data_IF_555009848389
#
_entry.id   IF_555009848389
#
_cell.length_a   1.000
_cell.length_b   1.000
_cell.length_c   1.000
_cell.angle_alpha   90.00
_cell.angle_beta   90.00
_cell.angle_gamma   90.00
#
_symmetry.space_group_name_H-M   'P 1'
#
loop_
_entity.id
_entity.type
_entity.pdbx_description
1 polymer ?
#
# COMPACT_ATOMS: atom_id res chain seq x y z
N UNK A 1 -6.33 -6.10 -11.50
CA UNK A 1 -5.15 -7.33 -12.01
C UNK A 1 -4.76 -7.69 -10.27
N UNK A 2 -3.93 -8.86 -10.33
CA UNK A 2 -3.92 -9.54 -9.09
C UNK A 2 -3.10 -8.61 -8.76
N UNK A 3 -2.42 -7.93 -7.41
CA UNK A 3 -1.03 -7.56 -6.83
C UNK A 3 0.02 -8.23 -7.64
N UNK A 4 0.46 -9.46 -7.55
CA UNK A 4 1.53 -9.87 -8.04
C UNK A 4 1.78 -10.06 -9.27
N UNK A 5 0.77 -10.07 -10.55
CA UNK A 5 0.93 -9.44 -11.90
C UNK A 5 1.36 -7.79 -12.21
N UNK A 6 0.76 -6.96 -11.34
CA UNK A 6 0.96 -5.39 -11.12
C UNK A 6 2.59 -5.61 -10.91
N UNK A 7 3.25 -5.69 -9.32
CA UNK A 7 4.41 -5.93 -9.22
C UNK A 7 5.08 -6.33 -10.44
N UNK A 8 5.03 -7.26 -10.98
CA UNK A 8 5.58 -8.20 -12.05
C UNK A 8 5.65 -7.23 -13.32
N UNK A 9 4.56 -6.69 -13.56
CA UNK A 9 4.31 -5.79 -14.89
C UNK A 9 5.40 -4.14 -14.67
N UNK A 10 5.62 -3.95 -13.33
CA UNK A 10 6.47 -3.29 -13.11
C UNK A 10 8.20 -3.18 -12.49
N UNK A 11 8.36 -4.36 -12.56
CA UNK A 11 9.64 -5.04 -11.86
C UNK A 11 9.82 -4.45 -10.36
N UNK A 12 8.58 -4.72 -9.96
CA UNK A 12 8.73 -3.97 -8.30
C UNK A 12 8.68 -5.25 -7.27
N UNK A 13 8.60 -4.94 -6.13
CA UNK A 13 9.17 -6.09 -5.24
C UNK A 13 7.96 -5.95 -4.58
N UNK A 14 7.07 -7.48 -3.99
CA UNK A 14 5.64 -7.29 -3.80
C UNK A 14 6.51 -7.79 -2.21
N UNK A 15 5.51 -8.00 -1.32
CA UNK A 15 6.36 -8.48 0.42
C UNK A 15 7.05 -9.45 0.73
N UNK A 16 6.57 -10.75 -0.47
CA UNK A 16 7.16 -12.00 -0.33
C UNK A 16 9.11 -11.89 -0.73
N UNK A 17 8.98 -11.25 -1.69
CA UNK A 17 10.24 -10.59 -1.52
C UNK A 17 11.36 -9.17 -1.07
N UNK A 18 10.75 -9.40 0.28
CA UNK A 18 11.26 -8.79 1.43
C UNK A 18 12.07 -9.63 1.78
N UNK A 19 13.29 -8.79 3.07
CA UNK A 19 14.10 -9.78 3.47
C UNK A 19 13.20 -10.94 4.92
N UNK A 20 12.23 -10.35 4.98
CA UNK A 20 11.67 -11.82 5.79
C UNK A 20 10.36 -12.12 5.28
N UNK A 21 10.66 -12.51 4.03
CA UNK A 21 9.97 -13.31 3.09
C UNK A 21 8.23 -13.17 3.25
N UNK A 22 7.85 -12.23 3.78
CA UNK A 22 6.79 -11.90 4.30
C UNK A 22 6.42 -12.17 6.08
N UNK A 23 6.96 -12.90 6.56
CA UNK A 23 7.05 -13.01 8.35
C UNK A 23 6.96 -11.58 8.78
N UNK A 24 7.08 -10.63 8.27
CA UNK A 24 7.73 -9.13 8.98
C UNK A 24 6.95 -7.81 8.40
N UNK A 25 5.99 -8.93 7.27
CA UNK A 25 5.97 -7.92 6.50
C UNK A 25 5.14 -6.36 6.36
N UNK A 26 4.31 -6.72 8.01
CA UNK A 26 3.78 -5.63 8.66
C UNK A 26 4.70 -4.13 8.83
N UNK A 27 5.80 -4.81 9.37
CA UNK A 27 6.86 -4.18 10.12
C UNK A 27 7.76 -3.15 8.82
N UNK A 28 8.15 -4.11 7.97
CA UNK A 28 8.66 -3.99 6.86
C UNK A 28 8.23 -2.15 6.15
N UNK A 29 6.76 -2.61 6.11
CA UNK A 29 5.45 -1.71 5.04
C UNK A 29 5.65 -0.28 6.33
N UNK A 30 5.41 -0.75 7.84
CA UNK A 30 5.45 0.68 8.72
C UNK A 30 6.96 1.31 8.54
N UNK A 31 7.97 0.91 8.22
CA UNK A 31 9.32 1.32 7.91
C UNK A 31 9.04 2.26 6.81
N UNK A 32 8.73 1.50 5.47
CA UNK A 32 8.84 2.21 4.50
C UNK A 32 7.78 3.38 4.19
N UNK A 33 6.76 3.50 5.04
CA UNK A 33 5.84 4.58 4.79
C UNK A 33 6.40 5.55 5.95
N UNK A 34 6.79 5.13 7.01
CA UNK A 34 7.80 6.10 8.23
C UNK A 34 8.62 6.60 7.68
N UNK A 35 9.36 6.29 7.16
CA UNK A 35 11.01 6.37 6.76
C UNK A 35 11.10 7.05 5.00
N UNK A 36 9.86 6.96 4.30
CA UNK A 36 9.64 7.33 2.67
C UNK A 36 10.91 7.08 2.18
N UNK A 37 11.75 5.93 2.17
CA UNK A 37 12.79 5.42 1.84
C UNK A 37 12.90 4.22 0.68
N UNK A 38 11.72 3.72 0.74
CA UNK A 38 10.95 2.93 -0.38
C UNK A 38 9.92 3.68 -1.44
N UNK A 39 9.95 3.52 -2.31
CA UNK A 39 8.75 3.54 -3.13
C UNK A 39 7.49 2.83 -3.13
N UNK A 40 6.65 3.30 -2.31
CA UNK A 40 5.19 2.33 -2.05
C UNK A 40 4.56 2.45 -3.24
N UNK A 41 3.97 1.17 -3.84
CA UNK A 41 3.32 1.24 -5.08
C UNK A 41 1.69 0.60 -4.45
N UNK A 42 0.44 1.13 -4.46
CA UNK A 42 -0.87 0.73 -4.20
C UNK A 42 -1.92 0.40 -5.50
N UNK A 43 -2.33 -0.33 -5.79
CA UNK A 43 -3.49 -0.71 -6.65
C UNK A 43 -5.14 -0.84 -6.36
N UNK A 44 -5.23 0.23 -6.42
CA UNK A 44 -6.62 0.85 -6.47
C UNK A 44 -8.20 -0.02 -7.13
N UNK A 45 -7.70 -1.14 -7.65
CA UNK A 45 -8.37 -1.77 -8.57
C UNK A 45 -9.56 -2.40 -7.42
N UNK A 46 -11.06 -2.04 -7.59
CA UNK A 46 -11.40 -2.93 -6.90
C UNK A 46 -12.07 -2.43 -5.55
N UNK A 47 -11.39 -0.91 -5.73
CA UNK A 47 -11.82 -0.47 -4.13
C UNK A 47 -12.22 1.04 -4.63
N UNK A 48 -13.38 1.01 -4.22
CA UNK A 48 -14.18 2.34 -4.76
C UNK A 48 -13.77 4.00 -4.62
N UNK A 49 -13.47 3.75 -3.19
CA UNK A 49 -13.61 4.82 -2.19
C UNK A 49 -12.00 4.61 -1.43
N UNK A 50 -11.21 4.70 -1.76
CA UNK A 50 -9.89 4.52 -0.80
C UNK A 50 -9.60 5.01 0.46
N UNK A 51 -10.37 6.85 0.23
CA UNK A 51 -10.48 7.40 1.23
C UNK A 51 -11.44 6.32 2.76
N UNK A 52 -12.61 5.73 2.03
CA UNK A 52 -12.82 5.09 2.90
C UNK A 52 -13.01 3.95 3.78
N UNK A 53 -12.29 3.29 2.99
CA UNK A 53 -11.31 1.77 3.10
C UNK A 53 -10.57 2.19 3.99
N UNK A 54 -9.20 3.16 3.82
CA UNK A 54 -8.59 3.75 5.06
C UNK A 54 -9.06 4.01 6.55
N UNK A 55 -10.73 4.34 6.12
CA UNK A 55 -11.25 4.42 7.93
C UNK A 55 -11.57 3.32 8.08
N UNK A 56 -12.09 2.10 6.86
CA UNK A 56 -12.31 0.66 7.33
C UNK A 56 -10.71 -0.05 7.59
N UNK A 57 -9.36 0.56 7.65
CA UNK A 57 -8.65 -0.02 8.47
C UNK A 57 -8.21 0.45 9.55
N UNK A 58 -8.58 1.65 9.67
CA UNK A 58 -8.31 2.37 11.49
C UNK A 58 -8.64 1.10 12.30
N UNK A 59 -7.68 0.59 13.21
CA UNK A 59 -7.98 -0.16 13.96
C UNK A 59 -7.96 -2.14 13.87
N UNK A 60 -7.41 -2.36 12.51
CA UNK A 60 -7.70 -3.39 12.02
C UNK A 60 -5.80 -4.04 12.40
N UNK A 61 -6.13 -4.92 13.04
CA UNK A 61 -5.28 -5.59 12.96
C UNK A 61 -4.38 -6.51 11.58
N UNK A 62 -3.69 -6.22 10.99
CA UNK A 62 -3.40 -6.65 9.33
C UNK A 62 -3.30 -8.33 9.40
N UNK A 63 -4.43 -8.67 9.07
CA UNK A 63 -4.14 -10.23 8.62
C UNK A 63 -3.65 -10.64 7.05
N UNK A 64 -2.71 -11.20 7.01
CA UNK A 64 -2.34 -11.75 5.81
C UNK A 64 -3.87 -12.41 4.71
N UNK A 65 -3.45 -11.73 3.46
CA UNK A 65 -4.59 -12.20 2.67
C UNK A 65 -5.96 -12.04 2.76
N UNK A 66 -6.20 -11.41 3.98
CA UNK A 66 -7.66 -11.21 4.16
C UNK A 66 -8.24 -9.69 4.15
N UNK A 67 -7.56 -7.96 4.44
CA UNK A 67 -7.42 -7.27 5.16
C UNK A 67 -6.06 -5.91 4.63
N UNK A 68 -4.95 -6.35 4.01
CA UNK A 68 -3.72 -5.71 4.68
C UNK A 68 -4.31 -4.63 3.81
N UNK A 69 -4.47 -4.03 2.77
CA UNK A 69 -4.82 -2.93 2.01
C UNK A 69 -5.44 -1.66 2.86
N UNK A 70 -6.29 -2.20 3.27
CA UNK A 70 -7.36 -1.58 4.17
C UNK A 70 -6.24 -0.42 4.89
N UNK A 71 -5.63 -1.49 5.60
CA UNK A 71 -4.98 -1.07 6.77
C UNK A 71 -3.59 -0.63 6.16
N UNK A 72 -3.05 -0.91 5.16
CA UNK A 72 -2.01 0.20 4.57
C UNK A 72 -2.40 1.29 4.35
N UNK A 73 -3.58 1.03 3.48
CA UNK A 73 -3.99 2.59 2.75
C UNK A 73 -3.98 3.66 4.51
N UNK A 74 -4.72 2.90 5.42
CA UNK A 74 -4.69 3.80 7.05
C UNK A 74 -3.39 3.97 7.43
N UNK A 75 -2.29 3.68 7.00
CA UNK A 75 -0.83 3.89 7.32
C UNK A 75 -0.14 4.68 6.54
N UNK A 76 -0.75 5.40 5.41
CA UNK A 76 -0.25 5.91 4.15
C UNK A 76 -1.26 7.17 4.23
N UNK A 77 -2.40 7.20 4.67
CA UNK A 77 -3.36 8.42 5.11
C UNK A 77 -2.83 9.11 6.49
N UNK A 78 -2.28 8.05 7.77
CA UNK A 78 -1.99 8.66 8.67
C UNK A 78 -0.18 9.37 8.33
N UNK A 79 0.35 9.19 7.89
CA UNK A 79 1.98 9.53 7.18
C UNK A 79 2.13 10.22 6.17
N UNK A 80 1.50 11.78 6.36
CA UNK A 80 1.57 13.06 5.23
C UNK A 80 3.15 13.13 4.56
N UNK A 81 3.86 13.00 5.63
CA UNK A 81 5.53 12.95 5.20
C UNK A 81 6.15 11.90 4.42
N UNK A 82 5.24 11.18 3.57
CA UNK A 82 5.40 9.83 3.17
C UNK A 82 4.91 10.02 1.58
N UNK A 83 3.72 10.62 1.46
CA UNK A 83 3.16 11.07 -0.12
C UNK A 83 3.77 11.27 -1.22
N UNK A 84 5.29 11.75 -1.16
CA UNK A 84 6.45 12.05 -2.30
C UNK A 84 6.40 10.76 -2.67
N UNK A 85 6.60 9.97 -2.00
CA UNK A 85 7.22 8.36 -2.52
C UNK A 85 6.00 7.15 -2.16
N UNK A 86 4.88 8.08 -2.75
CA UNK A 86 3.94 6.71 -2.64
C UNK A 86 2.76 6.94 -4.15
N UNK A 87 3.17 5.90 -5.26
CA UNK A 87 2.13 6.02 -6.63
C UNK A 87 1.23 5.19 -6.29
N UNK A 88 -0.19 5.57 -6.19
CA UNK A 88 -0.96 5.03 -6.54
C UNK A 88 -1.22 4.77 -8.23
N UNK A 89 -2.24 3.32 -7.97
CA UNK A 89 -2.31 2.97 -9.43
C UNK A 89 -4.34 2.38 -9.56
N UNK A 90 -4.47 2.73 -11.00
CA UNK A 90 -6.04 2.02 -11.44
C UNK A 90 -5.86 1.48 -12.86
N UNK A 91 -6.62 0.27 -12.84
CA UNK A 91 -6.13 -0.20 -14.04
C UNK A 91 -4.87 -0.08 -15.08
N UNK A 92 -3.84 -0.11 -13.64
CA UNK A 92 -2.08 -0.48 -14.37
C UNK A 92 -1.56 1.14 -14.38
N UNK A 93 -2.80 2.26 -14.66
CA UNK A 93 -2.38 3.35 -14.79
C UNK A 93 -2.08 4.70 -13.75
N UNK A 94 -1.12 5.34 -13.42
CA UNK A 94 -0.77 6.39 -12.44
C UNK A 94 -1.90 7.06 -11.82
N UNK A 95 -2.62 7.21 -10.54
CA UNK A 95 -3.62 7.97 -10.50
C UNK A 95 -3.13 9.30 -9.26
N UNK A 96 -3.96 10.23 -8.71
CA UNK A 96 -3.42 11.02 -8.27
C UNK A 96 -3.79 10.16 -6.73
N UNK A 97 -2.71 10.93 -5.84
CA UNK A 97 -2.84 10.29 -4.15
C UNK A 97 -4.48 10.78 -3.78
N UNK A 98 -4.79 9.83 -3.41
CA UNK A 98 -6.53 10.14 -3.04
C UNK A 98 -6.84 10.55 -1.56
N UNK A 99 -5.41 11.11 -0.23
CA UNK A 99 -5.42 11.69 0.37
C UNK A 99 -4.78 13.33 0.69
N UNK A 100 -4.15 13.50 -0.66
CA UNK A 100 -4.14 14.99 -1.09
C UNK A 100 -5.19 16.29 -1.19
N UNK A 101 -5.54 16.87 -0.58
CA UNK A 101 -6.85 17.67 -0.31
C UNK A 101 -6.91 18.37 -1.77
#
# INVERSE_FOLDING_TARGET
>A
MALADSADSLGAKFWKHRPSAGENWGNEFNSSVAYGRTKTHFNLDGIDDPVAAARLGDGLDPIFDGQATAWELTGNRNNPGSWPNVLFYRDGVPVANPFIP
#
